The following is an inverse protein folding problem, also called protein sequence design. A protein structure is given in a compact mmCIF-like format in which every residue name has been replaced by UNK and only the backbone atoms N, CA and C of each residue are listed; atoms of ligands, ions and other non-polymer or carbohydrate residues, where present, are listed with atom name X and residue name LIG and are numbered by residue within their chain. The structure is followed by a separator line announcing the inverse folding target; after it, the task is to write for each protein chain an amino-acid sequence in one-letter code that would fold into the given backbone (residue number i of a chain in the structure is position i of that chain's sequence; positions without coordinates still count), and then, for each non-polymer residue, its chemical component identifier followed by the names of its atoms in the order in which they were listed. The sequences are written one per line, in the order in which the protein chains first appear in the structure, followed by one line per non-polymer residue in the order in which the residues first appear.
data_IF_021795048473
#
_entry.id   IF_021795048473
#
_cell.length_a   1.000
_cell.length_b   1.000
_cell.length_c   1.000
_cell.angle_alpha   90.00
_cell.angle_beta   90.00
_cell.angle_gamma   90.00
#
_symmetry.space_group_name_H-M   'P 1'
#
loop_
_entity.id
_entity.type
_entity.pdbx_description
1 polymer ?
#
# COMPACT_ATOMS: atom_id res chain seq x y z
N UNK A 1 -15.41 -33.68 -14.04
CA UNK A 1 -14.82 -32.09 -14.73
C UNK A 1 -14.78 -31.30 -13.13
N UNK A 2 -15.81 -31.37 -12.34
CA UNK A 2 -15.97 -30.34 -11.29
C UNK A 2 -14.84 -30.48 -10.56
N UNK A 3 -14.27 -30.93 -10.24
CA UNK A 3 -12.47 -31.31 -9.37
C UNK A 3 -11.81 -30.29 -9.94
N UNK A 4 -11.93 -30.18 -11.77
CA UNK A 4 -10.45 -29.17 -12.15
C UNK A 4 -11.35 -27.86 -12.05
N UNK A 5 -12.63 -27.65 -12.16
CA UNK A 5 -13.21 -26.46 -11.99
C UNK A 5 -13.14 -26.07 -10.31
N UNK A 6 -13.04 -26.46 -9.44
CA UNK A 6 -13.01 -26.52 -8.02
C UNK A 6 -11.41 -25.93 -8.12
N UNK A 7 -10.56 -26.46 -8.69
CA UNK A 7 -8.83 -25.71 -8.57
C UNK A 7 -8.66 -25.12 -9.28
N UNK A 8 -9.08 -24.30 -10.38
CA UNK A 8 -8.89 -23.98 -10.80
C UNK A 8 -9.77 -22.09 -10.58
N UNK A 9 -11.10 -22.26 -9.82
CA UNK A 9 -11.64 -21.32 -8.96
C UNK A 9 -10.78 -21.11 -7.86
N UNK A 10 -9.77 -21.51 -7.34
CA UNK A 10 -8.99 -21.37 -5.76
C UNK A 10 -7.88 -20.96 -6.59
N UNK A 11 -7.08 -21.00 -7.85
CA UNK A 11 -5.71 -20.27 -8.52
C UNK A 11 -6.13 -19.12 -8.44
N UNK A 12 -7.61 -19.09 -8.70
CA UNK A 12 -8.29 -17.55 -9.42
C UNK A 12 -8.81 -16.15 -8.40
N UNK A 13 -9.18 -16.99 -6.89
CA UNK A 13 -9.41 -16.49 -5.80
C UNK A 13 -7.95 -15.72 -5.08
N UNK A 14 -6.67 -16.41 -5.41
CA UNK A 14 -5.81 -15.91 -4.66
C UNK A 14 -4.76 -14.72 -5.71
N UNK A 15 -5.32 -14.39 -7.21
CA UNK A 15 -4.70 -13.44 -8.00
C UNK A 15 -5.16 -11.92 -7.68
N UNK A 16 -5.96 -11.78 -6.84
CA UNK A 16 -6.84 -10.22 -6.36
C UNK A 16 -6.38 -10.02 -5.17
N UNK A 17 -5.59 -10.94 -4.48
CA UNK A 17 -5.34 -10.25 -2.44
C UNK A 17 -4.45 -9.27 -2.56
N UNK A 18 -4.15 -7.76 -3.79
CA UNK A 18 -3.61 -6.54 -2.92
C UNK A 18 -4.18 -5.72 -2.00
N UNK A 19 -3.93 -5.84 -1.28
CA UNK A 19 -5.00 -4.81 0.46
C UNK A 19 -5.26 -3.20 -0.55
N UNK A 20 -4.56 -3.08 -1.56
CA UNK A 20 -5.51 -1.42 -2.15
C UNK A 20 -5.34 -1.75 -3.31
N UNK A 21 -6.43 -1.28 -4.10
CA UNK A 21 -6.40 -1.09 -5.61
C UNK A 21 -6.34 0.36 -5.75
N UNK A 22 -6.41 0.49 -7.32
CA UNK A 22 -6.19 2.06 -8.10
C UNK A 22 -7.49 2.80 -7.67
N UNK A 23 -7.74 3.70 -6.87
CA UNK A 23 -8.74 4.36 -6.50
C UNK A 23 -9.34 4.23 -5.46
N UNK A 24 -8.70 3.57 -4.29
CA UNK A 24 -8.75 3.02 -2.95
C UNK A 24 -7.87 4.26 -2.43
N UNK A 25 -8.72 4.58 -0.86
CA UNK A 25 -7.89 5.28 -0.10
C UNK A 25 -7.03 4.77 0.89
N UNK A 26 -5.94 5.04 0.91
CA UNK A 26 -4.58 4.57 1.49
C UNK A 26 -4.57 5.11 2.24
N UNK A 27 -5.21 3.61 3.82
CA UNK A 27 -4.97 4.22 5.28
C UNK A 27 -3.57 4.78 5.33
N UNK A 28 -3.87 5.17 6.86
CA UNK A 28 -2.75 6.10 7.32
C UNK A 28 -1.42 4.78 7.63
N UNK A 29 0.02 5.25 7.80
CA UNK A 29 0.67 4.42 8.03
C UNK A 29 1.55 4.64 8.79
N UNK A 30 2.52 4.81 9.26
CA UNK A 30 3.58 5.26 9.60
C UNK A 30 5.18 3.94 9.78
N UNK A 31 6.01 4.28 8.82
CA UNK A 31 7.23 3.62 8.78
C UNK A 31 8.63 4.18 8.92
N UNK A 32 9.52 3.27 8.78
CA UNK A 32 10.56 3.85 9.28
C UNK A 32 11.16 4.34 7.95
N UNK A 33 11.60 5.31 7.87
CA UNK A 33 11.84 5.81 6.21
C UNK A 33 13.84 5.92 5.96
N UNK A 34 14.30 5.82 5.85
CA UNK A 34 15.81 5.98 5.62
C UNK A 34 16.17 6.87 4.33
N UNK A 35 16.24 8.20 4.85
CA UNK A 35 16.74 9.49 3.65
C UNK A 35 17.95 9.90 3.80
N UNK A 36 18.94 9.28 4.23
CA UNK A 36 20.31 9.65 5.28
C UNK A 36 19.87 10.33 6.60
N UNK A 37 19.56 8.96 7.08
CA UNK A 37 19.49 9.49 8.59
C UNK A 37 18.03 8.30 9.31
N UNK A 38 17.83 8.28 10.59
CA UNK A 38 16.82 7.72 11.11
C UNK A 38 15.82 8.39 11.30
N UNK A 39 14.32 7.61 11.16
CA UNK A 39 13.30 8.36 11.44
C UNK A 39 11.55 7.75 10.83
N UNK A 40 11.00 7.91 11.50
CA UNK A 40 9.37 7.60 10.92
C UNK A 40 8.55 8.98 9.65
N UNK A 41 8.15 8.06 8.89
CA UNK A 41 7.33 8.84 7.85
C UNK A 41 6.12 8.62 8.34
N UNK A 42 5.10 9.33 8.19
CA UNK A 42 3.47 9.01 8.90
C UNK A 42 2.93 9.94 7.79
N UNK A 43 2.15 8.78 6.85
CA UNK A 43 1.48 9.16 5.35
C UNK A 43 0.52 10.56 6.08
N UNK A 44 -0.65 10.34 6.63
CA UNK A 44 -1.37 11.17 6.64
C UNK A 44 -0.90 13.12 6.98
N UNK A 45 0.11 13.16 8.17
CA UNK A 45 1.09 14.43 8.86
C UNK A 45 1.50 14.70 8.14
N UNK A 46 2.49 13.93 6.95
CA UNK A 46 3.16 14.37 6.29
C UNK A 46 2.06 14.83 4.16
N UNK A 47 1.25 14.38 4.23
CA UNK A 47 0.68 14.16 2.51
C UNK A 47 -0.91 14.63 2.66
N UNK A 48 -1.02 14.10 3.74
CA UNK A 48 -2.69 14.37 3.99
C UNK A 48 -3.24 15.71 4.43
N UNK A 49 -3.45 16.80 3.10
CA UNK A 49 -3.94 17.57 3.15
C UNK A 49 -4.93 18.02 4.13
N UNK A 50 -6.57 16.94 4.55
CA UNK A 50 -7.63 17.45 5.68
C UNK A 50 -6.69 17.47 6.98
N UNK A 51 -5.63 16.42 6.75
CA UNK A 51 -5.27 16.52 8.23
C UNK A 51 -3.70 17.14 8.67
N UNK A 52 -3.16 17.79 7.81
CA UNK A 52 -1.73 18.33 7.76
C UNK A 52 -1.77 20.19 7.10
N UNK A 53 -2.90 20.56 7.93
CA UNK A 53 -3.39 22.22 7.38
C UNK A 53 -3.36 22.42 5.72
N UNK A 54 -3.98 21.47 4.79
CA UNK A 54 -4.22 21.69 3.73
C UNK A 54 -2.88 21.80 2.54
N UNK A 55 -1.92 21.12 3.03
CA UNK A 55 -0.90 20.57 2.47
C UNK A 55 -0.65 19.37 1.69
N UNK A 56 -1.89 19.58 0.42
CA UNK A 56 -1.50 17.74 -0.19
C UNK A 56 -0.47 17.67 -0.41
N UNK A 57 0.34 16.35 -0.77
CA UNK A 57 1.29 16.20 -1.65
C UNK A 57 0.93 14.44 -2.33
N UNK A 58 1.63 14.43 -3.35
CA UNK A 58 1.85 12.93 -3.91
C UNK A 58 3.07 12.14 -3.40
N UNK A 59 2.59 11.28 -2.87
CA UNK A 59 3.40 10.09 -2.58
C UNK A 59 4.03 9.46 -3.15
N UNK A 60 5.37 8.89 -3.36
CA UNK A 60 5.81 7.97 -4.58
C UNK A 60 6.23 6.92 -3.81
N UNK A 61 6.34 5.85 -3.55
CA UNK A 61 6.28 4.72 -2.82
C UNK A 61 7.18 3.49 -3.50
N UNK A 62 8.64 3.31 -3.53
CA UNK A 62 9.34 2.53 -4.20
C UNK A 62 9.13 1.25 -2.97
N UNK A 63 8.60 0.27 -3.50
CA UNK A 63 8.94 -1.20 -2.96
C UNK A 63 9.86 -1.76 -2.63
N UNK A 64 11.21 -1.97 -2.44
CA UNK A 64 12.23 -3.24 -2.78
C UNK A 64 12.24 -3.89 -1.75
N UNK A 65 12.69 -4.82 -1.62
CA UNK A 65 13.47 -6.18 -0.92
C UNK A 65 14.79 -6.10 -1.17
N UNK A 66 15.74 -6.21 -0.33
CA UNK A 66 17.35 -6.99 -0.36
C UNK A 66 17.47 -7.85 0.02
N UNK A 67 18.17 -9.08 -0.16
CA UNK A 67 18.58 -10.09 0.51
C UNK A 67 20.14 -10.17 1.02
#
# INVERSE_FOLDING_TARGET
MLKRFALVSLFISNLYALPLQVGDVCPDWTLAYCANGSGDFELYANANGAENGGNYKVVWLNLFTSW
#
